data_IF_914709376529
#
_entry.id   IF_914709376529
#
_cell.length_a   1.000
_cell.length_b   1.000
_cell.length_c   1.000
_cell.angle_alpha   90.00
_cell.angle_beta   90.00
_cell.angle_gamma   90.00
#
_symmetry.space_group_name_H-M   'P 1'
#
loop_
_entity.id
_entity.type
_entity.pdbx_description
1 polymer ?
#
# COMPACT_ATOMS: atom_id res chain seq x y z
N UNK A 1 18.49 27.04 -6.83
CA UNK A 1 16.97 27.15 -7.01
C UNK A 1 16.17 25.68 -7.24
N UNK A 2 17.19 24.66 -7.74
CA UNK A 2 16.31 23.36 -7.99
C UNK A 2 15.88 22.77 -7.01
N UNK A 3 16.15 22.84 -6.22
CA UNK A 3 16.02 22.55 -4.32
C UNK A 3 15.11 23.05 -3.94
N UNK A 4 15.07 24.46 -3.60
CA UNK A 4 14.16 25.31 -3.60
C UNK A 4 12.52 25.13 -4.09
N UNK A 5 12.05 24.78 -5.35
CA UNK A 5 11.43 24.66 -5.87
C UNK A 5 10.84 23.12 -5.99
N UNK A 6 11.67 22.24 -5.76
CA UNK A 6 10.75 20.84 -4.93
C UNK A 6 10.42 20.66 -3.51
N UNK A 7 11.17 21.37 -2.70
CA UNK A 7 10.36 21.59 -1.47
C UNK A 7 9.27 22.22 -1.16
N UNK A 8 9.07 23.64 -1.97
CA UNK A 8 7.82 24.12 -2.30
C UNK A 8 6.36 23.20 -3.27
N UNK A 9 7.14 22.59 -4.19
CA UNK A 9 5.60 21.77 -4.50
C UNK A 9 5.53 20.36 -3.55
N UNK A 10 6.34 20.18 -2.51
CA UNK A 10 6.01 19.16 -1.46
C UNK A 10 5.28 19.71 -0.37
N UNK A 11 5.62 20.95 -0.34
CA UNK A 11 4.81 21.70 0.52
C UNK A 11 3.51 21.98 0.17
N UNK A 12 3.10 22.24 -1.07
CA UNK A 12 1.48 22.30 -1.90
C UNK A 12 1.16 21.30 -1.73
N UNK A 13 1.46 20.24 -2.26
CA UNK A 13 1.18 18.72 -2.26
C UNK A 13 0.74 18.45 -0.90
N UNK A 14 1.58 18.51 0.25
CA UNK A 14 0.96 18.24 1.53
C UNK A 14 -0.13 19.04 1.95
N UNK A 15 -0.35 20.32 1.69
CA UNK A 15 -1.17 21.15 1.99
C UNK A 15 -2.55 20.78 0.98
N UNK A 16 -2.37 20.48 -0.62
CA UNK A 16 -3.56 20.09 -1.08
C UNK A 16 -4.28 19.06 -0.64
N UNK A 17 -3.29 17.94 0.18
CA UNK A 17 -3.60 16.78 0.67
C UNK A 17 -4.50 16.78 1.99
N UNK A 18 -3.92 17.48 2.49
CA UNK A 18 -4.96 17.99 4.18
C UNK A 18 -5.75 18.65 4.06
N UNK A 19 -5.82 19.41 2.89
CA UNK A 19 -6.99 20.19 2.59
C UNK A 19 -8.33 19.25 2.25
N UNK A 20 -7.96 18.23 0.97
CA UNK A 20 -8.52 17.47 0.33
C UNK A 20 -9.06 16.27 1.38
N UNK A 21 -8.52 16.15 2.51
CA UNK A 21 -9.17 15.12 3.41
C UNK A 21 -9.81 15.69 4.67
N UNK A 22 -9.88 17.28 4.39
CA UNK A 22 -10.42 17.95 6.07
C UNK A 22 -11.35 18.56 4.97
N UNK A 23 -11.65 18.39 3.66
CA UNK A 23 -12.87 18.62 3.10
C UNK A 23 -14.07 17.10 3.22
N UNK A 24 -13.35 16.22 3.18
CA UNK A 24 -14.13 14.74 2.99
C UNK A 24 -14.83 14.89 4.27
N UNK A 25 -13.52 15.22 5.32
CA UNK A 25 -14.31 15.15 6.51
C UNK A 25 -15.11 15.86 6.93
N UNK A 26 -14.91 17.12 6.43
CA UNK A 26 -16.26 18.50 7.02
C UNK A 26 -17.75 17.69 6.38
N UNK A 27 -17.74 17.37 5.17
CA UNK A 27 -18.81 17.12 4.55
C UNK A 27 -19.51 15.80 4.90
N UNK A 28 -18.38 14.67 5.50
CA UNK A 28 -19.12 13.48 6.28
C UNK A 28 -19.46 14.27 7.61
N UNK A 29 -18.86 14.59 8.43
CA UNK A 29 -18.91 14.68 9.78
C UNK A 29 -19.94 16.17 10.18
N UNK A 30 -19.84 17.10 9.33
CA UNK A 30 -20.12 18.49 9.75
C UNK A 30 -21.50 18.52 9.23
N UNK A 31 -21.62 18.08 7.95
CA UNK A 31 -22.60 18.36 7.08
C UNK A 31 -23.57 17.56 6.94
N UNK A 32 -22.81 16.35 7.33
CA UNK A 32 -23.61 15.20 7.15
C UNK A 32 -24.22 14.61 6.05
N UNK A 33 -23.87 14.82 4.68
CA UNK A 33 -24.51 15.07 3.44
C UNK A 33 -25.04 13.31 2.90
N UNK A 34 -24.09 12.83 3.62
CA UNK A 34 -25.28 10.68 3.68
C UNK A 34 -26.87 11.22 3.76
N UNK A 35 -27.39 12.23 4.54
CA UNK A 35 -28.99 12.42 4.67
C UNK A 35 -29.29 13.17 3.80
N UNK A 36 -28.65 13.79 2.25
CA UNK A 36 -29.10 14.43 1.21
C UNK A 36 -29.69 13.26 0.09
N UNK A 37 -31.19 13.05 0.13
CA UNK A 37 -31.58 11.67 -0.57
C UNK A 37 -31.48 12.23 -2.09
N UNK A 38 -31.42 13.41 -2.36
CA UNK A 38 -30.90 13.72 -4.07
C UNK A 38 -29.52 13.45 -4.64
N UNK A 39 -29.55 12.51 -5.47
CA UNK A 39 -28.31 12.05 -6.26
C UNK A 39 -27.30 13.04 -6.60
N UNK A 40 -27.93 14.06 -7.48
CA UNK A 40 -27.77 15.05 -7.72
C UNK A 40 -27.18 16.52 -7.09
N UNK A 41 -27.14 16.79 -5.90
CA UNK A 41 -27.30 17.23 -4.91
C UNK A 41 -25.61 18.00 -5.29
N UNK A 42 -24.92 18.96 -5.04
CA UNK A 42 -23.87 19.66 -5.28
C UNK A 42 -23.14 19.20 -4.01
N UNK A 43 -23.68 19.41 -3.08
CA UNK A 43 -22.56 18.65 -2.00
C UNK A 43 -22.25 17.26 -1.89
N UNK A 44 -23.48 16.69 -2.77
CA UNK A 44 -22.88 15.11 -2.72
C UNK A 44 -21.78 14.95 -4.06
N UNK A 45 -21.70 15.40 -4.92
CA UNK A 45 -21.02 15.73 -6.11
C UNK A 45 -19.82 16.18 -5.59
N UNK A 46 -19.30 17.17 -4.78
CA UNK A 46 -18.55 17.63 -4.20
C UNK A 46 -17.80 16.17 -3.23
N UNK A 47 -18.27 15.80 -2.15
CA UNK A 47 -18.17 14.21 -1.59
C UNK A 47 -17.50 13.83 -1.92
N UNK A 48 -18.23 13.20 -3.38
CA UNK A 48 -17.38 12.04 -4.36
C UNK A 48 -16.03 12.75 -4.93
N UNK A 49 -15.97 13.84 -5.63
CA UNK A 49 -14.92 13.83 -5.67
C UNK A 49 -13.77 14.37 -4.84
N UNK A 50 -14.55 14.30 -3.45
CA UNK A 50 -13.48 14.98 -2.58
C UNK A 50 -12.81 13.22 -1.91
N UNK A 51 -13.53 12.10 -2.15
CA UNK A 51 -13.65 11.11 -1.98
C UNK A 51 -12.68 10.49 -2.68
N UNK A 52 -12.68 10.29 -4.09
CA UNK A 52 -11.56 10.39 -4.94
C UNK A 52 -10.41 10.71 -5.18
N UNK A 53 -9.97 12.51 -4.81
CA UNK A 53 -9.44 13.44 -4.72
C UNK A 53 -8.33 13.11 -3.79
N UNK A 54 -8.80 13.05 -2.81
CA UNK A 54 -8.07 13.05 -1.35
C UNK A 54 -7.05 11.55 -1.11
N UNK A 55 -7.67 9.93 -1.32
CA UNK A 55 -6.49 9.23 -1.68
C UNK A 55 -5.56 8.93 -3.03
N UNK A 56 -6.46 9.39 -4.07
CA UNK A 56 -5.64 9.48 -5.05
C UNK A 56 -4.09 10.68 -4.57
N UNK A 57 -4.54 11.99 -4.86
CA UNK A 57 -3.78 12.83 -4.00
C UNK A 57 -2.59 12.39 -3.09
N UNK A 58 -2.76 11.52 -2.16
CA UNK A 58 -2.19 10.63 -0.80
C UNK A 58 -1.39 9.50 -1.51
N UNK A 59 -2.44 8.48 -2.40
CA UNK A 59 -1.53 7.32 -2.67
C UNK A 59 -0.95 7.35 -4.11
N UNK A 60 -1.28 7.91 -5.39
CA UNK A 60 -0.75 8.11 -6.07
C UNK A 60 0.84 7.96 -6.53
N UNK A 61 1.20 9.60 -5.65
CA UNK A 61 2.95 9.68 -5.62
C UNK A 61 3.57 8.71 -4.53
N UNK A 62 2.93 8.20 -3.36
CA UNK A 62 3.67 7.64 -2.77
C UNK A 62 3.89 5.83 -3.19
N UNK A 63 2.71 5.48 -4.27
CA UNK A 63 3.16 4.42 -4.93
C UNK A 63 4.02 4.39 -5.73
N UNK A 64 3.67 5.69 -6.47
CA UNK A 64 5.43 5.58 -7.59
C UNK A 64 6.24 5.84 -6.71
N UNK A 65 6.83 6.22 -5.63
CA UNK A 65 8.15 6.13 -4.72
C UNK A 65 8.61 4.60 -4.33
N UNK A 66 7.26 4.12 -3.61
CA UNK A 66 7.56 3.09 -3.50
C UNK A 66 8.10 1.76 -4.31
N UNK A 67 6.98 2.26 -5.49
CA UNK A 67 7.19 0.91 -6.78
C UNK A 67 6.67 -0.25 -6.59
N UNK A 68 5.60 -0.45 -5.54
CA UNK A 68 4.70 -1.36 -4.80
C UNK A 68 3.71 -1.25 -6.44
N UNK A 69 3.86 -3.00 -7.00
CA UNK A 69 2.69 -2.56 -8.21
C UNK A 69 1.19 -2.61 -8.04
N UNK A 70 0.21 -1.82 -8.73
CA UNK A 70 -1.00 -1.79 -8.04
C UNK A 70 -1.57 -1.06 -6.82
N UNK A 71 -0.69 -0.77 -5.92
CA UNK A 71 -0.71 0.21 -4.66
C UNK A 71 -1.80 0.99 -4.88
N UNK A 72 -1.31 1.95 -5.24
CA UNK A 72 -2.10 3.28 -6.17
C UNK A 72 -3.80 2.81 -6.46
N UNK A 73 -3.90 2.09 -7.10
CA UNK A 73 -5.09 1.75 -7.60
C UNK A 73 -6.16 1.13 -6.64
N UNK A 74 -5.37 -0.28 -5.57
CA UNK A 74 -6.20 -0.41 -4.49
C UNK A 74 -6.06 0.61 -3.85
N UNK A 75 -5.61 1.51 -3.25
CA UNK A 75 -5.71 2.28 -2.52
C UNK A 75 -6.50 3.56 -2.48
N UNK A 76 -6.88 3.76 -3.86
CA UNK A 76 -8.08 4.65 -4.25
C UNK A 76 -9.27 4.30 -4.08
N UNK A 77 -8.76 2.97 -5.25
CA UNK A 77 -10.37 2.60 -4.79
C UNK A 77 -10.97 2.02 -3.12
N UNK A 78 -10.15 1.03 -2.47
CA UNK A 78 -10.30 1.02 -1.21
C UNK A 78 -10.92 2.44 -0.40
N UNK A 79 -10.02 3.20 -0.41
CA UNK A 79 -10.47 4.40 0.32
C UNK A 79 -11.29 4.97 -0.19
N UNK A 80 -11.88 5.30 -1.47
CA UNK A 80 -12.74 5.96 -2.50
C UNK A 80 -14.29 5.10 -1.76
N UNK A 81 -14.22 3.78 -2.05
CA UNK A 81 -14.89 2.57 -1.43
C UNK A 81 -15.25 3.02 -0.09
N UNK A 82 -14.77 3.01 0.78
CA UNK A 82 -14.93 2.79 2.70
C UNK A 82 -15.88 4.01 2.66
N UNK A 83 -14.96 5.00 2.17
CA UNK A 83 -15.42 6.74 2.77
C UNK A 83 -17.12 6.66 1.70
N UNK A 84 -17.45 6.13 0.51
CA UNK A 84 -18.97 6.31 0.31
C UNK A 84 -19.08 5.28 0.96
N UNK A 85 -19.00 4.24 1.69
CA UNK A 85 -19.95 3.12 2.15
C UNK A 85 -20.36 3.80 3.90
N UNK A 86 -19.71 4.72 3.77
CA UNK A 86 -19.43 5.05 5.23
C UNK A 86 -20.57 6.00 5.58
N UNK A 87 -20.45 6.47 4.33
CA UNK A 87 -21.26 8.11 4.13
C UNK A 87 -22.61 7.92 3.72
N UNK A 88 -23.08 6.83 2.69
CA UNK A 88 -23.99 6.93 1.78
C UNK A 88 -25.16 5.24 2.37
N UNK A 89 -24.51 4.39 3.12
CA UNK A 89 -24.66 3.12 3.43
C UNK A 89 -25.39 3.09 4.85
N UNK A 90 -26.57 3.34 5.19
CA UNK A 90 -27.08 3.20 5.80
C UNK A 90 -26.96 1.40 6.92
N UNK A 91 -25.95 1.29 7.43
CA UNK A 91 -26.27 0.06 8.09
C UNK A 91 -27.00 -0.50 8.85
N UNK A 92 -28.46 -0.12 9.04
CA UNK A 92 -29.40 -0.60 9.44
C UNK A 92 -30.47 -1.62 8.44
N UNK A 93 -30.39 -0.49 7.21
CA UNK A 93 -31.12 -0.85 6.00
C UNK A 93 -30.10 -2.21 5.04
N UNK A 94 -29.18 -2.33 5.61
CA UNK A 94 -28.15 -3.73 4.55
C UNK A 94 -28.01 -4.81 5.83
N UNK A 95 -29.39 -5.74 5.88
CA UNK A 95 -29.24 -6.79 6.93
C UNK A 95 -28.30 -7.78 6.35
N UNK A 96 -27.71 -8.87 7.29
CA UNK A 96 -26.89 -9.86 6.72
C UNK A 96 -25.61 -9.78 6.14
N UNK A 97 -25.14 -10.91 6.12
CA UNK A 97 -23.90 -11.76 5.83
C UNK A 97 -23.33 -10.18 4.87
N UNK A 98 -23.96 -10.60 4.07
CA UNK A 98 -23.37 -9.45 2.11
C UNK A 98 -23.38 -8.00 3.11
N UNK A 99 -23.61 -7.82 3.76
CA UNK A 99 -24.03 -6.24 4.06
C UNK A 99 -22.51 -6.10 5.06
N UNK A 100 -22.40 -6.65 5.92
CA UNK A 100 -20.59 -7.11 6.60
C UNK A 100 -19.56 -6.96 5.56
N UNK A 101 -19.81 -8.11 4.01
CA UNK A 101 -19.10 -7.73 3.16
C UNK A 101 -18.62 -6.29 2.64
N UNK A 102 -19.99 -5.43 2.27
CA UNK A 102 -19.71 -4.41 1.64
C UNK A 102 -19.44 -3.33 2.47
N UNK A 103 -19.17 -3.63 4.27
CA UNK A 103 -18.66 -2.78 5.03
C UNK A 103 -17.18 -2.94 5.08
N UNK A 104 -16.76 -4.18 5.38
CA UNK A 104 -15.67 -5.00 5.85
C UNK A 104 -14.45 -5.43 4.43
N UNK A 105 -14.85 -5.23 3.11
CA UNK A 105 -14.28 -5.74 2.09
C UNK A 105 -13.18 -4.46 1.96
N UNK A 106 -14.16 -3.36 1.39
CA UNK A 106 -13.06 -2.31 1.19
C UNK A 106 -12.65 -1.52 2.14
N UNK A 107 -12.72 -1.90 3.79
CA UNK A 107 -12.14 -1.34 4.95
C UNK A 107 -11.14 -2.08 4.39
N UNK A 108 -10.83 -3.53 4.87
CA UNK A 108 -9.53 -4.63 4.00
C UNK A 108 -9.10 -3.86 3.29
N UNK A 109 -9.24 -3.53 2.15
CA UNK A 109 -8.38 -2.89 1.16
C UNK A 109 -7.69 -1.47 1.63
N UNK A 110 -8.25 -0.79 2.03
CA UNK A 110 -7.95 0.28 2.80
C UNK A 110 -7.19 0.02 3.79
N UNK A 111 -7.32 -0.54 4.76
CA UNK A 111 -6.56 -0.53 6.40
C UNK A 111 -4.84 -1.45 5.35
N UNK A 112 -5.43 -2.25 4.20
CA UNK A 112 -4.08 -3.06 3.59
C UNK A 112 -3.20 -2.24 3.31
N UNK A 113 -3.87 -1.32 2.62
CA UNK A 113 -2.62 -0.40 1.79
C UNK A 113 -1.89 0.40 2.45
N UNK A 114 -2.67 0.84 3.46
CA UNK A 114 -1.46 1.99 4.81
C UNK A 114 -0.49 0.70 5.23
N UNK A 115 -0.69 -0.04 5.10
CA UNK A 115 0.27 -1.20 6.06
C UNK A 115 1.44 -2.01 5.18
N UNK A 116 0.75 -1.64 3.33
CA UNK A 116 1.53 -2.08 1.92
C UNK A 116 2.32 -0.65 2.36
N UNK A 117 2.15 0.07 2.20
CA UNK A 117 3.33 0.87 2.53
C UNK A 117 3.95 1.46 3.37
N UNK A 118 3.64 1.17 4.25
CA UNK A 118 4.73 1.26 6.12
C UNK A 118 5.88 0.43 5.73
N UNK A 119 4.96 -0.99 5.43
CA UNK A 119 6.11 -2.29 5.39
C UNK A 119 7.42 -1.92 3.97
N UNK A 120 7.06 -1.59 2.84
CA UNK A 120 7.72 -1.12 1.67
C UNK A 120 8.61 0.13 2.51
N UNK A 121 7.90 1.18 3.06
CA UNK A 121 8.85 2.15 3.21
C UNK A 121 10.07 1.43 4.57
N UNK A 122 9.55 1.26 5.61
CA UNK A 122 10.61 0.20 6.17
C UNK A 122 11.47 -0.53 5.41
N UNK A 123 11.05 -1.65 4.14
CA UNK A 123 12.00 -2.28 3.84
C UNK A 123 12.81 -1.43 2.65
N UNK A 124 12.39 -0.41 2.12
CA UNK A 124 13.36 0.81 1.25
C UNK A 124 14.46 0.97 2.36
N UNK A 125 14.13 1.51 3.84
CA UNK A 125 15.10 2.26 4.50
C UNK A 125 16.05 0.69 4.77
N UNK A 126 15.66 -0.37 5.26
CA UNK A 126 16.36 -1.56 5.72
C UNK A 126 17.23 -1.79 4.59
N UNK A 127 16.87 -1.98 3.23
CA UNK A 127 17.64 -1.92 2.07
C UNK A 127 18.67 -0.96 1.54
N UNK A 128 18.04 0.13 1.47
CA UNK A 128 19.51 1.45 2.10
C UNK A 128 20.75 0.92 2.67
N UNK A 129 20.48 0.64 3.70
CA UNK A 129 21.61 0.34 5.06
C UNK A 129 22.20 -0.78 5.08
N UNK A 130 22.06 -1.79 3.78
CA UNK A 130 22.22 -3.31 3.74
C UNK A 130 22.64 -3.50 2.55
N UNK A 131 22.46 -2.27 1.28
CA UNK A 131 22.64 -2.42 0.31
C UNK A 131 22.26 -3.97 -0.18
N UNK A 132 20.65 -4.07 -0.10
CA UNK A 132 20.40 -5.42 -0.78
C UNK A 132 18.58 -4.86 -1.38
N UNK A 133 18.65 -5.63 -2.58
CA UNK A 133 17.52 -4.89 -3.70
C UNK A 133 15.81 -5.00 -2.47
N UNK A 134 15.42 -4.07 -2.85
CA UNK A 134 14.19 -4.05 -1.88
C UNK A 134 13.17 -5.23 -2.86
N UNK A 135 12.34 -6.45 -2.12
CA UNK A 135 11.72 -6.94 -3.26
C UNK A 135 9.89 -6.37 -2.83
N UNK A 136 9.26 -5.80 -3.67
CA UNK A 136 8.05 -4.86 -3.29
C UNK A 136 6.86 -6.18 -3.24
N UNK A 137 6.97 -7.25 -4.04
CA UNK A 137 5.69 -8.52 -3.29
C UNK A 137 5.92 -8.57 -2.16
N UNK A 138 6.87 -8.65 -1.42
CA UNK A 138 7.00 -9.12 0.37
C UNK A 138 6.46 -7.70 1.14
N UNK A 139 6.81 -6.93 0.82
CA UNK A 139 6.00 -5.59 1.04
C UNK A 139 4.30 -5.44 1.00
N UNK A 140 3.90 -6.36 -0.23
CA UNK A 140 2.31 -5.75 -0.42
C UNK A 140 1.58 -7.22 0.53
N UNK A 141 2.49 -8.25 0.85
CA UNK A 141 2.06 -9.75 1.40
C UNK A 141 1.94 -8.93 3.35
N UNK A 142 3.08 -8.65 3.16
CA UNK A 142 3.30 -8.15 5.36
C UNK A 142 1.83 -7.29 4.77
N UNK A 143 1.71 -6.21 3.95
CA UNK A 143 0.21 -5.04 4.55
C UNK A 143 -0.68 -5.76 4.25
N UNK A 144 -1.26 -7.12 3.50
CA UNK A 144 -2.74 -7.81 3.35
C UNK A 144 -2.73 -8.77 4.66
N UNK A 145 -1.45 -9.49 4.83
CA UNK A 145 -1.89 -10.18 6.67
C UNK A 145 -2.02 -9.10 7.64
N UNK A 146 -1.15 -7.51 7.69
CA UNK A 146 -1.30 -6.86 8.77
C UNK A 146 -2.68 -6.40 8.60
N UNK A 147 -3.30 -6.07 7.73
CA UNK A 147 -4.67 -5.69 7.18
C UNK A 147 -5.96 -6.38 7.87
N UNK A 148 -5.60 -7.76 7.55
CA UNK A 148 -6.65 -8.70 7.68
C UNK A 148 -6.24 -8.99 8.99
N UNK A 149 -5.19 -8.94 9.81
CA UNK A 149 -4.98 -9.00 11.19
C UNK A 149 -6.19 -7.58 12.18
N UNK A 150 -5.59 -6.66 11.54
CA UNK A 150 -6.22 -5.31 11.96
C UNK A 150 -7.98 -5.44 12.04
N UNK A 151 -8.39 -5.77 10.48
CA UNK A 151 -9.73 -5.58 10.36
C UNK A 151 -10.48 -7.30 11.02
N UNK A 152 -10.35 -7.55 11.31
CA UNK A 152 -10.47 -9.31 11.75
C UNK A 152 -10.57 -9.12 13.29
N UNK A 153 -9.78 -7.81 14.13
CA UNK A 153 -9.33 -7.45 15.29
C UNK A 153 -10.72 -6.76 15.74
N UNK A 154 -11.41 -5.82 14.47
CA UNK A 154 -11.90 -5.08 14.86
C UNK A 154 -13.58 -5.64 14.50
N UNK A 155 -13.54 -6.63 13.28
CA UNK A 155 -14.57 -7.48 13.59
C UNK A 155 -15.26 -8.28 14.72
N UNK A 156 -13.99 -8.62 15.41
CA UNK A 156 -14.34 -9.31 16.93
C UNK A 156 -14.29 -8.56 17.82
N UNK A 157 -14.43 -7.32 17.84
CA UNK A 157 -14.77 -6.55 18.34
C UNK A 157 -16.07 -5.67 18.68
N UNK A 158 -16.62 -6.03 17.15
CA UNK A 158 -18.10 -5.74 16.42
C UNK A 158 -18.63 -6.75 17.18
N UNK A 159 -18.81 -7.82 17.38
CA UNK A 159 -19.54 -8.85 17.80
C UNK A 159 -19.20 -9.16 19.27
N UNK A 160 -18.44 -8.50 19.95
CA UNK A 160 -18.67 -8.88 21.36
C UNK A 160 -16.93 -9.77 21.86
N UNK A 161 -16.80 -9.83 20.93
CA UNK A 161 -16.09 -11.28 21.06
C UNK A 161 -14.28 -11.36 21.10
N UNK A 162 -14.20 -9.97 21.17
CA UNK A 162 -12.80 -9.61 21.53
C UNK A 162 -12.45 -9.99 23.08
N UNK A 163 -12.12 -11.63 23.08
CA UNK A 163 -11.14 -11.75 23.73
C UNK A 163 -9.68 -11.97 23.88
N UNK A 164 -9.07 -12.02 24.53
CA UNK A 164 -7.56 -12.27 24.52
C UNK A 164 -7.06 -13.40 23.74
N UNK A 165 -7.48 -14.66 24.45
CA UNK A 165 -7.78 -15.75 23.20
C UNK A 165 -7.96 -15.67 21.78
N UNK A 166 -9.28 -15.68 21.49
CA UNK A 166 -10.08 -14.86 20.19
C UNK A 166 -8.92 -14.00 19.48
N UNK A 167 -8.21 -13.17 19.50
CA UNK A 167 -6.91 -11.75 19.65
C UNK A 167 -5.84 -12.67 19.58
N UNK A 168 -4.88 -13.84 20.13
CA UNK A 168 -4.38 -14.68 20.29
C UNK A 168 -4.19 -15.61 19.06
N UNK A 169 -5.58 -16.32 19.21
CA UNK A 169 -5.51 -17.04 17.79
C UNK A 169 -5.64 -16.25 16.06
N UNK A 170 -6.61 -15.29 16.47
CA UNK A 170 -6.42 -14.66 14.84
C UNK A 170 -4.71 -14.05 14.89
N UNK A 171 -4.24 -14.39 15.62
CA UNK A 171 -2.58 -13.70 15.63
C UNK A 171 -1.62 -14.71 15.04
N UNK A 172 -2.21 -16.01 15.73
CA UNK A 172 -1.60 -17.03 15.22
C UNK A 172 -2.08 -17.72 13.91
N UNK A 173 -3.13 -17.56 13.29
CA UNK A 173 -3.62 -17.93 11.73
C UNK A 173 -3.32 -16.94 11.18
N UNK A 174 -2.99 -15.71 11.20
CA UNK A 174 -1.99 -14.64 10.51
C UNK A 174 -0.61 -14.75 10.58
N UNK A 175 -0.15 -15.26 11.05
CA UNK A 175 1.73 -15.76 11.37
C UNK A 175 1.73 -16.99 10.97
N UNK A 176 0.63 -17.92 10.58
CA UNK A 176 1.33 -19.06 9.80
C UNK A 176 0.42 -19.04 8.77
N UNK A 177 0.12 -18.45 7.79
CA UNK A 177 -0.72 -17.47 6.34
C UNK A 177 0.50 -16.66 6.59
N UNK A 178 1.29 -16.53 6.83
CA UNK A 178 2.35 -15.38 7.00
C UNK A 178 3.60 -16.03 6.53
N UNK A 179 3.96 -17.36 7.27
CA UNK A 179 4.59 -18.07 6.88
C UNK A 179 5.00 -19.36 6.21
N UNK A 180 3.65 -20.06 5.64
CA UNK A 180 3.01 -20.24 4.50
C UNK A 180 3.24 -19.99 3.38
N UNK A 181 3.15 -18.20 2.75
CA UNK A 181 2.90 -17.40 1.90
C UNK A 181 4.77 -17.66 1.67
N UNK A 182 5.42 -17.14 2.67
CA UNK A 182 6.66 -17.20 2.93
C UNK A 182 7.54 -18.48 1.97
N UNK A 183 6.81 -20.04 2.76
CA UNK A 183 7.36 -20.87 2.18
C UNK A 183 6.84 -21.02 0.72
N UNK A 184 5.79 -21.23 0.04
CA UNK A 184 5.38 -21.25 -0.75
C UNK A 184 6.32 -20.17 -2.01
N UNK A 185 6.44 -18.92 -1.99
CA UNK A 185 7.08 -17.86 -2.92
C UNK A 185 8.52 -17.44 -2.47
N UNK A 186 9.17 -18.98 -1.41
CA UNK A 186 10.55 -19.10 -1.11
C UNK A 186 11.04 -18.62 -2.91
N UNK A 187 11.78 -17.85 -3.52
CA UNK A 187 12.19 -17.69 -4.81
C UNK A 187 13.08 -18.92 -4.45
N UNK A 188 12.96 -19.76 -6.05
CA UNK A 188 14.19 -20.91 -5.83
C UNK A 188 15.45 -20.07 -6.39
N UNK A 189 16.34 -20.07 -5.28
CA UNK A 189 17.41 -19.36 -5.30
C UNK A 189 18.04 -20.25 -6.87
N UNK A 190 18.33 -19.75 -7.79
CA UNK A 190 19.01 -20.19 -8.89
C UNK A 190 20.62 -21.38 -8.46
N UNK A 191 20.15 -22.38 -8.22
CA UNK A 191 21.10 -23.27 -8.15
C UNK A 191 21.85 -23.27 -9.30
N UNK A 192 22.52 -22.21 -9.78
CA UNK A 192 22.38 -22.26 -11.29
C UNK A 192 23.88 -20.91 -12.42
N UNK A 193 24.60 -20.09 -11.31
CA UNK A 193 25.45 -18.76 -12.05
C UNK A 193 26.41 -19.04 -11.40
N UNK A 194 27.20 -19.65 -11.08
CA UNK A 194 28.47 -19.69 -10.59
C UNK A 194 29.87 -20.22 -11.14
N UNK A 195 29.34 -20.49 -12.62
CA UNK A 195 30.25 -21.12 -13.78
C UNK A 195 30.43 -20.29 -15.29
N UNK A 196 30.17 -19.18 -15.25
CA UNK A 196 30.65 -18.95 -16.36
C UNK A 196 30.77 -17.35 -16.80
N UNK A 197 31.07 -16.84 -15.94
CA UNK A 197 31.49 -15.58 -16.21
C UNK A 197 33.11 -15.03 -15.77
N UNK A 198 34.18 -15.87 -15.39
CA UNK A 198 34.92 -15.23 -14.89
C UNK A 198 36.36 -15.53 -16.01
N UNK A 199 36.18 -16.52 -16.98
CA UNK A 199 37.36 -17.05 -17.68
C UNK A 199 37.19 -16.28 -18.84
N UNK A 200 36.27 -15.86 -19.40
CA UNK A 200 36.10 -15.27 -20.65
C UNK A 200 36.65 -13.62 -20.92
N UNK A 201 36.47 -12.98 -19.71
CA UNK A 201 37.18 -11.70 -19.44
C UNK A 201 38.86 -11.49 -19.36
N UNK A 202 39.69 -12.51 -18.26
CA UNK A 202 40.81 -13.03 -18.73
C UNK A 202 41.37 -13.06 -20.08
N UNK A 203 40.53 -13.55 -21.13
CA UNK A 203 41.47 -13.99 -22.19
C UNK A 203 41.40 -13.19 -23.16
N UNK A 204 40.25 -11.82 -23.10
CA UNK A 204 40.43 -10.71 -23.58
C UNK A 204 41.83 -9.70 -23.18
N UNK A 205 42.16 -9.61 -21.47
CA UNK A 205 42.48 -9.22 -21.14
C UNK A 205 44.55 -9.29 -21.86
N UNK A 206 44.66 -10.45 -22.18
CA UNK A 206 45.98 -10.83 -22.39
C UNK A 206 46.32 -10.13 -23.86
N UNK A 207 45.09 -10.24 -25.03
CA UNK A 207 45.22 -9.97 -26.80
C UNK A 207 45.37 -8.55 -26.89
N UNK A 208 45.33 -7.84 -25.57
CA UNK A 208 45.99 -5.77 -26.31
C UNK A 208 46.90 -6.30 -25.35
N UNK A 209 47.89 -6.72 -24.44
CA UNK A 209 49.28 -6.49 -23.96
C UNK A 209 50.09 -7.12 -24.48
N UNK A 210 50.21 -7.11 -25.59
CA UNK A 210 51.41 -7.69 -26.77
C UNK A 210 51.27 -6.69 -28.22
N UNK A 211 51.49 -5.57 -28.02
CA UNK A 211 52.07 -5.04 -29.16
C UNK A 211 52.43 -3.51 -28.76
N UNK A 212 53.43 -2.37 -29.08
CA UNK A 212 54.68 -2.97 -30.06
C UNK A 212 55.91 -2.76 -29.60
N UNK A 213 57.32 -2.65 -30.23
CA UNK A 213 58.73 -2.45 -29.70
C UNK A 213 58.72 -0.98 -29.49
N UNK A 214 59.41 -0.66 -28.94
CA UNK A 214 60.19 0.59 -28.26
C UNK A 214 61.20 0.59 -29.63
N UNK A 215 60.63 2.66 -30.55
CA UNK A 215 62.36 2.72 -31.47
C UNK A 215 62.81 3.21 -30.68
N UNK A 216 64.17 3.12 -31.29
CA UNK A 216 65.66 3.67 -30.93
C UNK A 216 65.74 5.36 -30.03
#
# INVERSE_FOLDING_TARGET
MRTLGKLGLVVSWLIATALAWSLAFSLVVRENVGVLQDFWAPERLLAYGAFLVAPALTFAPLGRLVRVPFLEIEAIAGWSTSLFVWTFIDPERVRGPLAMLVVLLPLLVSVSSVFTLLSAAVELRLAARRAILPDPLRARRRGYVLGLFSVGCLLLHSLGALTAINVGLLALITLLVELLAMTWFAPVREIGDESSGSTRDRRRRNEYGRGAPRPR
#
